data_IF_699975167248
#
_entry.id   IF_699975167248
#
_cell.length_a   1.000
_cell.length_b   1.000
_cell.length_c   1.000
_cell.angle_alpha   90.00
_cell.angle_beta   90.00
_cell.angle_gamma   90.00
#
_symmetry.space_group_name_H-M   'P 1'
#
loop_
_entity.id
_entity.type
_entity.pdbx_description
1 polymer ?
#
# COMPACT_ATOMS: atom_id res chain seq x y z
N UNK A 1 12.06 -43.48 -28.62
CA UNK A 1 13.28 -42.29 -28.76
C UNK A 1 12.14 -41.59 -27.78
N UNK A 2 12.81 -41.28 -26.46
CA UNK A 2 12.62 -40.26 -25.45
C UNK A 2 12.56 -39.02 -25.52
N UNK A 3 11.56 -38.11 -25.53
CA UNK A 3 11.82 -36.61 -25.62
C UNK A 3 11.27 -36.19 -23.74
N UNK A 4 12.07 -36.18 -23.34
CA UNK A 4 11.18 -35.50 -21.46
C UNK A 4 10.71 -34.32 -21.57
N UNK A 5 9.12 -34.30 -21.53
CA UNK A 5 8.89 -32.72 -21.24
C UNK A 5 8.90 -32.66 -19.94
N UNK A 6 9.67 -31.20 -19.92
CA UNK A 6 9.78 -30.85 -18.80
C UNK A 6 8.66 -30.20 -18.15
N UNK A 7 8.05 -30.90 -17.35
CA UNK A 7 7.07 -30.30 -16.40
C UNK A 7 7.14 -29.19 -15.33
N UNK A 8 7.01 -27.56 -15.95
CA UNK A 8 6.78 -26.81 -15.12
C UNK A 8 5.52 -26.97 -13.74
N UNK A 9 6.42 -27.19 -12.85
CA UNK A 9 5.94 -26.76 -11.42
C UNK A 9 5.75 -25.68 -11.21
N UNK A 10 4.48 -25.00 -11.03
CA UNK A 10 4.38 -23.50 -10.43
C UNK A 10 4.83 -23.08 -9.02
N UNK A 11 5.21 -22.02 -9.29
CA UNK A 11 5.61 -21.76 -8.13
C UNK A 11 4.92 -20.27 -7.78
N UNK A 12 4.61 -20.18 -6.45
CA UNK A 12 3.51 -18.85 -5.81
C UNK A 12 3.75 -17.48 -6.05
N UNK A 13 4.11 -17.22 -7.18
CA UNK A 13 3.90 -15.49 -7.71
C UNK A 13 3.50 -14.93 -9.24
N UNK A 14 2.81 -16.11 -9.71
CA UNK A 14 2.26 -15.95 -10.64
C UNK A 14 0.14 -15.63 -10.45
N UNK A 15 0.55 -14.16 -9.60
CA UNK A 15 -0.81 -13.70 -9.20
C UNK A 15 -2.14 -12.90 -10.49
N UNK A 16 -1.65 -13.64 -12.03
CA UNK A 16 -2.18 -13.03 -12.83
C UNK A 16 -2.87 -14.08 -13.68
N UNK A 17 -3.75 -15.15 -13.20
CA UNK A 17 -4.67 -16.14 -13.99
C UNK A 17 -5.84 -16.63 -13.21
N UNK A 18 -6.54 -15.63 -12.95
CA UNK A 18 -8.38 -15.85 -12.48
C UNK A 18 -8.80 -15.32 -14.06
N UNK A 19 -9.57 -16.32 -14.78
CA UNK A 19 -10.35 -16.42 -15.78
C UNK A 19 -11.42 -15.38 -15.29
N UNK A 20 -11.12 -13.94 -15.39
CA UNK A 20 -12.12 -13.10 -15.35
C UNK A 20 -12.40 -12.42 -16.73
N UNK A 21 -13.91 -12.47 -16.81
CA UNK A 21 -14.52 -11.84 -17.99
C UNK A 21 -13.89 -10.75 -17.54
N UNK A 22 -13.07 -9.97 -17.94
CA UNK A 22 -12.66 -8.51 -18.41
C UNK A 22 -13.51 -7.53 -19.21
N UNK A 23 -14.89 -7.33 -19.00
CA UNK A 23 -15.67 -5.88 -19.37
C UNK A 23 -14.85 -4.93 -19.36
N UNK A 24 -13.97 -4.35 -19.99
CA UNK A 24 -13.07 -3.03 -20.33
C UNK A 24 -13.92 -2.05 -20.61
N UNK A 25 -15.29 -1.50 -20.17
CA UNK A 25 -15.34 -0.19 -20.31
C UNK A 25 -14.77 1.39 -20.29
N UNK A 26 -13.99 1.48 -21.51
CA UNK A 26 -13.25 3.14 -21.75
C UNK A 26 -14.58 3.95 -21.29
N UNK A 27 -14.63 4.43 -19.92
CA UNK A 27 -15.54 5.72 -20.53
C UNK A 27 -14.61 7.03 -20.26
N UNK A 28 -14.88 7.73 -21.56
CA UNK A 28 -14.00 9.24 -21.62
C UNK A 28 -15.08 10.42 -21.42
N UNK A 29 -14.97 10.69 -20.04
CA UNK A 29 -15.92 11.35 -19.39
C UNK A 29 -14.93 13.09 -19.34
N UNK A 30 -16.11 13.37 -20.41
CA UNK A 30 -15.40 15.05 -20.39
C UNK A 30 -16.51 16.04 -19.82
N UNK A 31 -16.12 16.31 -18.74
CA UNK A 31 -16.34 18.35 -17.97
C UNK A 31 -17.69 17.73 -16.85
N UNK A 32 -17.71 16.34 -16.28
CA UNK A 32 -18.70 16.48 -15.11
C UNK A 32 -18.43 15.43 -13.75
N UNK A 33 -19.09 15.50 -13.10
CA UNK A 33 -18.95 14.92 -11.63
C UNK A 33 -19.46 13.80 -12.00
N UNK A 34 -18.90 12.44 -11.94
CA UNK A 34 -19.51 10.84 -12.45
C UNK A 34 -19.45 10.34 -10.96
N UNK A 35 -20.83 9.73 -10.98
CA UNK A 35 -20.90 8.59 -10.17
C UNK A 35 -20.70 7.53 -10.99
N UNK A 36 -19.21 6.21 -10.12
CA UNK A 36 -19.64 4.98 -10.57
C UNK A 36 -19.75 3.99 -9.49
N UNK A 37 -20.92 2.97 -9.90
CA UNK A 37 -21.57 2.03 -9.02
C UNK A 37 -20.79 0.69 -9.40
N UNK A 38 -19.52 -0.03 -8.66
CA UNK A 38 -19.43 -1.29 -9.49
C UNK A 38 -20.10 -2.06 -8.33
N UNK A 39 -21.10 -2.53 -9.53
CA UNK A 39 -21.75 -3.63 -8.91
C UNK A 39 -21.71 -5.02 -8.52
N UNK A 40 -20.77 -5.38 -9.82
CA UNK A 40 -20.08 -6.74 -9.82
C UNK A 40 -18.43 -7.07 -10.47
N UNK A 41 -18.24 -5.86 -10.99
CA UNK A 41 -16.94 -5.85 -11.65
C UNK A 41 -15.66 -4.69 -11.38
N UNK A 42 -14.80 -5.19 -11.75
CA UNK A 42 -13.56 -4.50 -11.46
C UNK A 42 -13.45 -3.09 -12.34
N UNK A 43 -12.87 -2.42 -12.26
CA UNK A 43 -12.56 -0.48 -12.88
C UNK A 43 -11.23 -0.44 -12.86
N UNK A 44 -10.77 0.04 -14.52
CA UNK A 44 -10.08 0.81 -14.41
C UNK A 44 -10.34 2.27 -14.97
N UNK A 45 -10.25 3.47 -14.23
CA UNK A 45 -10.08 4.94 -14.46
C UNK A 45 -8.97 5.31 -15.27
N UNK A 46 -9.20 5.77 -16.09
CA UNK A 46 -8.27 6.89 -17.06
C UNK A 46 -8.52 7.93 -16.87
N UNK A 47 -7.93 9.08 -16.65
CA UNK A 47 -8.35 10.17 -17.05
C UNK A 47 -7.46 10.79 -18.06
N UNK A 48 -8.11 11.60 -19.06
CA UNK A 48 -7.24 12.03 -20.35
C UNK A 48 -7.59 13.38 -20.56
N UNK A 49 -8.43 14.12 -19.22
CA UNK A 49 -8.55 15.71 -19.05
C UNK A 49 -7.49 16.46 -17.83
N UNK A 50 -7.39 17.54 -18.16
CA UNK A 50 -7.11 18.41 -16.86
C UNK A 50 -8.21 19.55 -16.65
N UNK A 51 -8.20 20.30 -15.49
CA UNK A 51 -7.31 19.78 -14.10
C UNK A 51 -7.98 18.88 -13.27
N UNK A 52 -7.92 18.59 -12.03
CA UNK A 52 -8.49 17.56 -10.90
C UNK A 52 -10.38 17.38 -11.29
N UNK A 53 -9.73 15.92 -11.21
CA UNK A 53 -11.40 15.28 -11.58
C UNK A 53 -12.00 15.09 -10.19
N UNK A 54 -13.20 14.89 -9.99
CA UNK A 54 -13.74 14.06 -8.56
C UNK A 54 -14.41 12.98 -9.05
N UNK A 55 -14.19 11.60 -8.44
CA UNK A 55 -14.67 10.63 -9.31
C UNK A 55 -15.54 9.83 -7.52
N UNK A 56 -17.06 9.84 -7.74
CA UNK A 56 -17.73 9.38 -6.32
C UNK A 56 -17.86 7.31 -7.27
N UNK A 57 -16.95 6.91 -6.10
CA UNK A 57 -17.43 5.71 -6.16
C UNK A 57 -17.90 4.44 -4.69
N UNK A 58 -18.60 3.43 -5.12
CA UNK A 58 -19.31 2.65 -4.50
C UNK A 58 -18.54 1.31 -4.79
N UNK A 59 -17.84 0.89 -3.48
CA UNK A 59 -17.32 -0.02 -3.26
C UNK A 59 -17.93 -1.35 -2.24
N UNK A 60 -18.42 -2.49 -3.05
CA UNK A 60 -18.53 -3.27 -2.81
C UNK A 60 -17.37 -4.98 -1.94
N UNK A 61 -17.55 -5.61 -1.39
CA UNK A 61 -17.21 -6.95 -0.86
C UNK A 61 -16.55 -7.39 -2.38
N UNK A 62 -14.90 -7.54 -2.29
CA UNK A 62 -14.59 -8.47 -3.24
C UNK A 62 -14.11 -7.58 -4.80
N UNK A 63 -14.60 -6.38 -4.36
CA UNK A 63 -14.17 -5.31 -5.82
C UNK A 63 -12.79 -4.79 -5.62
N UNK A 64 -12.56 -4.41 -6.87
CA UNK A 64 -10.93 -3.34 -7.34
C UNK A 64 -11.09 -2.18 -8.04
N UNK A 65 -10.63 -1.36 -8.06
CA UNK A 65 -9.99 -0.15 -8.65
C UNK A 65 -8.92 0.39 -8.93
N UNK A 66 -8.35 0.22 -10.44
CA UNK A 66 -7.09 0.75 -10.56
C UNK A 66 -7.12 1.86 -11.58
N UNK A 67 -6.59 3.14 -11.04
CA UNK A 67 -6.28 4.64 -11.36
C UNK A 67 -4.40 4.55 -12.07
N UNK A 68 -4.87 4.32 -13.45
CA UNK A 68 -4.51 4.69 -14.50
C UNK A 68 -3.98 5.83 -15.01
N UNK A 69 -3.50 7.27 -14.66
CA UNK A 69 -3.85 8.64 -15.09
C UNK A 69 -2.23 9.45 -14.77
N UNK A 70 -2.06 10.14 -15.51
CA UNK A 70 -0.76 11.39 -15.14
C UNK A 70 -1.42 12.50 -14.23
N UNK A 71 -3.16 12.47 -14.62
CA UNK A 71 -3.91 13.45 -13.93
C UNK A 71 -3.99 13.54 -12.64
N UNK A 72 -3.94 14.91 -11.86
CA UNK A 72 -4.68 14.20 -10.51
C UNK A 72 -5.92 14.37 -10.56
N UNK A 73 -6.69 13.63 -9.71
CA UNK A 73 -7.74 13.12 -8.82
C UNK A 73 -8.25 12.80 -7.72
N UNK A 74 -8.92 13.25 -7.13
CA UNK A 74 -9.98 13.35 -6.12
C UNK A 74 -10.44 11.79 -6.27
N UNK A 75 -10.43 10.92 -5.09
CA UNK A 75 -11.97 9.71 -4.63
C UNK A 75 -12.23 9.75 -3.77
N UNK A 76 -13.80 10.13 -3.82
CA UNK A 76 -14.41 10.08 -3.03
C UNK A 76 -15.29 8.36 -2.74
N UNK A 77 -14.41 7.86 -1.89
CA UNK A 77 -15.18 6.70 -2.07
C UNK A 77 -15.49 6.19 -0.65
N UNK A 78 -17.35 5.59 -1.02
CA UNK A 78 -18.16 4.91 -0.08
C UNK A 78 -18.20 3.46 0.02
N UNK A 79 -17.93 2.78 0.71
CA UNK A 79 -17.57 2.05 0.97
C UNK A 79 -18.92 1.03 1.65
N UNK A 80 -19.69 0.08 1.23
CA UNK A 80 -21.21 -0.39 1.34
C UNK A 80 -20.89 -1.47 1.85
N UNK A 81 -20.55 -2.17 2.92
CA UNK A 81 -20.88 -3.68 3.90
C UNK A 81 -22.08 -4.04 4.53
N UNK A 82 -22.95 -5.47 3.95
CA UNK A 82 -24.37 -5.39 5.00
C UNK A 82 -23.57 -6.75 6.07
N UNK A 83 -23.92 -6.96 7.38
CA UNK A 83 -24.13 -5.93 8.14
C UNK A 83 -23.65 -4.67 8.45
N UNK A 84 -24.06 -3.67 7.99
CA UNK A 84 -23.36 -2.11 8.70
C UNK A 84 -22.35 -1.33 8.98
N UNK A 85 -21.13 -1.45 8.30
CA UNK A 85 -20.24 -1.06 8.52
C UNK A 85 -19.98 -0.07 6.91
N UNK A 86 -20.39 1.23 6.91
CA UNK A 86 -20.05 2.14 5.87
C UNK A 86 -18.47 2.74 6.54
N UNK A 87 -17.60 2.69 5.03
CA UNK A 87 -16.44 3.43 5.42
C UNK A 87 -16.56 4.59 3.88
N UNK A 88 -16.59 6.00 4.68
CA UNK A 88 -16.44 6.97 3.68
C UNK A 88 -14.86 7.63 4.02
N UNK A 89 -14.06 8.58 2.75
CA UNK A 89 -13.28 9.18 2.83
C UNK A 89 -12.79 9.51 1.53
N UNK A 90 -12.01 10.81 1.70
CA UNK A 90 -11.61 11.19 0.40
C UNK A 90 -10.00 11.19 0.63
N UNK A 91 -9.36 10.41 -0.98
CA UNK A 91 -7.84 10.46 -1.54
C UNK A 91 -7.91 11.08 -2.51
N UNK A 92 -7.06 11.78 -2.57
CA UNK A 92 -6.23 13.04 -3.70
C UNK A 92 -4.80 12.30 -3.63
N UNK A 93 -4.94 11.85 -5.21
CA UNK A 93 -3.47 11.41 -5.65
C UNK A 93 -2.85 12.43 -6.61
N UNK A 94 -1.83 13.03 -6.86
CA UNK A 94 -1.14 13.89 -7.42
C UNK A 94 -0.89 13.44 -8.62
N UNK A 95 -0.19 14.22 -9.50
CA UNK A 95 -0.21 14.22 -11.00
C UNK A 95 1.26 13.27 -11.07
N UNK A 96 1.12 12.15 -11.86
CA UNK A 96 2.53 11.40 -12.18
C UNK A 96 2.90 10.50 -13.46
N UNK A 97 3.79 11.29 -14.02
CA UNK A 97 3.99 10.53 -15.46
C UNK A 97 3.84 9.05 -15.30
N UNK A 98 4.60 8.51 -13.74
CA UNK A 98 4.37 6.84 -13.86
C UNK A 98 3.46 6.43 -12.73
N UNK A 99 3.60 5.38 -12.74
CA UNK A 99 2.96 4.70 -11.45
C UNK A 99 1.37 4.39 -11.37
N UNK A 100 0.80 3.80 -10.70
CA UNK A 100 -0.75 3.22 -10.48
C UNK A 100 -0.92 3.18 -9.20
N UNK A 101 -2.36 3.41 -9.13
CA UNK A 101 -2.96 3.54 -7.63
C UNK A 101 -4.28 2.05 -7.66
N UNK A 102 -3.85 1.40 -6.61
CA UNK A 102 -5.17 0.16 -6.68
C UNK A 102 -6.48 0.35 -5.25
N UNK A 103 -7.27 0.36 -5.20
CA UNK A 103 -7.78 0.32 -4.42
C UNK A 103 -8.36 -1.07 -4.34
N UNK A 104 -8.67 -1.89 -3.37
CA UNK A 104 -9.37 -3.33 -3.33
C UNK A 104 -9.98 -3.59 -1.99
N UNK A 105 -11.18 -3.93 -1.84
CA UNK A 105 -11.28 -4.52 -0.52
C UNK A 105 -11.45 -6.36 -0.27
N UNK A 106 -10.57 -6.46 0.86
CA UNK A 106 -10.50 -7.70 1.70
C UNK A 106 -11.33 -8.46 2.66
N UNK A 107 -10.99 -9.44 2.76
CA UNK A 107 -12.28 -9.89 4.07
C UNK A 107 -10.85 -11.10 4.68
N UNK A 108 -10.87 -10.95 5.97
CA UNK A 108 -10.39 -11.77 7.04
C UNK A 108 -10.79 -13.18 6.61
N UNK A 109 -10.28 -14.51 6.94
CA UNK A 109 -10.82 -15.68 6.56
C UNK A 109 -11.57 -16.03 7.50
N UNK A 110 -11.91 -14.99 8.86
CA UNK A 110 -13.08 -15.35 10.00
C UNK A 110 -13.83 -14.34 9.70
N UNK A 111 -14.16 -13.36 8.83
CA UNK A 111 -14.97 -12.18 8.10
C UNK A 111 -14.97 -11.28 9.20
N UNK A 112 -14.47 -11.25 10.64
CA UNK A 112 -14.44 -10.15 11.24
C UNK A 112 -13.90 -8.95 11.20
N UNK A 113 -13.00 -8.66 10.56
CA UNK A 113 -12.52 -8.17 9.61
C UNK A 113 -12.35 -7.26 8.07
N UNK A 114 -12.63 -6.53 8.02
CA UNK A 114 -12.62 -6.08 6.39
C UNK A 114 -11.93 -5.17 6.09
N UNK A 115 -10.99 -5.24 5.40
CA UNK A 115 -9.85 -4.27 4.80
C UNK A 115 -10.29 -3.59 3.60
N UNK A 116 -10.50 -1.75 3.27
CA UNK A 116 -10.42 -1.19 2.04
C UNK A 116 -8.33 -1.08 1.67
N UNK A 117 -8.20 -1.85 1.38
CA UNK A 117 -6.76 -1.79 0.37
C UNK A 117 -6.29 -0.76 -0.34
N UNK A 118 -5.68 0.82 -0.38
CA UNK A 118 -5.27 1.29 -0.99
C UNK A 118 -3.61 1.47 -1.45
N UNK A 119 -3.28 0.57 -2.57
CA UNK A 119 -2.01 0.56 -2.81
C UNK A 119 -1.08 1.33 -3.83
N UNK A 120 -0.48 2.28 -3.71
CA UNK A 120 0.05 3.39 -4.41
C UNK A 120 1.27 3.75 -4.85
N UNK A 121 1.96 3.62 -6.16
CA UNK A 121 3.19 4.00 -6.46
C UNK A 121 3.03 5.13 -7.15
N UNK A 122 1.89 6.08 -7.06
CA UNK A 122 2.22 7.31 -7.34
C UNK A 122 1.84 8.32 -5.63
N UNK A 123 2.23 9.57 -5.77
CA UNK A 123 2.19 10.44 -4.45
C UNK A 123 0.31 10.09 -3.95
N UNK A 124 0.23 9.93 -2.53
CA UNK A 124 -0.59 10.81 -2.09
C UNK A 124 -0.74 11.52 -1.29
N UNK A 125 -1.29 12.82 -1.74
CA UNK A 125 -1.33 14.47 -0.98
C UNK A 125 -2.50 14.58 0.05
N UNK A 126 -3.81 14.31 -0.03
CA UNK A 126 -4.63 13.99 1.39
C UNK A 126 -5.51 12.74 1.48
N UNK A 127 -5.93 12.64 2.71
CA UNK A 127 -6.41 11.66 3.23
C UNK A 127 -7.43 12.49 4.03
N UNK A 128 -8.73 12.55 3.64
CA UNK A 128 -9.75 13.61 4.77
C UNK A 128 -11.10 13.00 4.72
N UNK A 129 -11.82 13.16 5.31
CA UNK A 129 -13.36 12.87 5.28
C UNK A 129 -13.64 11.29 5.68
N UNK A 130 -12.50 11.06 6.35
CA UNK A 130 -12.19 9.37 6.55
C UNK A 130 -13.29 9.17 8.05
N UNK A 131 -14.72 8.30 7.74
CA UNK A 131 -15.35 8.25 8.46
C UNK A 131 -15.82 6.80 8.63
N UNK A 132 -15.87 5.95 9.54
CA UNK A 132 -16.71 4.89 10.24
C UNK A 132 -18.18 4.59 10.84
N UNK A 133 -19.07 4.59 10.54
CA UNK A 133 -20.21 3.97 10.78
C UNK A 133 -20.50 3.63 12.05
N UNK A 134 -21.02 3.44 13.28
CA UNK A 134 -21.22 2.95 14.11
C UNK A 134 -21.69 1.33 13.76
N UNK A 135 -21.78 0.40 14.53
CA UNK A 135 -22.13 -0.81 14.17
C UNK A 135 -22.92 -1.56 15.19
N UNK A 136 -24.14 -2.11 15.29
CA UNK A 136 -25.00 -2.48 16.09
C UNK A 136 -23.59 -3.60 16.83
N UNK A 137 -23.13 -4.33 15.46
CA UNK A 137 -22.30 -5.53 15.85
C UNK A 137 -20.98 -5.27 16.51
N UNK A 138 -20.59 -5.29 17.45
CA UNK A 138 -19.13 -5.08 18.36
C UNK A 138 -18.05 -6.18 17.78
N UNK A 139 -18.54 -7.28 17.26
CA UNK A 139 -17.61 -8.09 16.69
C UNK A 139 -16.85 -8.20 15.25
N UNK A 140 -17.68 -6.96 14.28
CA UNK A 140 -17.14 -6.77 13.09
C UNK A 140 -16.30 -5.46 12.94
N UNK A 141 -15.40 -5.59 12.36
CA UNK A 141 -14.36 -4.22 12.36
C UNK A 141 -14.02 -4.11 10.95
N UNK A 142 -13.69 -2.69 10.51
CA UNK A 142 -13.87 -2.09 9.01
C UNK A 142 -12.39 -1.35 9.93
N UNK A 143 -11.47 -1.33 8.44
CA UNK A 143 -10.11 -0.59 8.70
C UNK A 143 -10.04 -0.02 6.90
N UNK A 144 -9.10 1.05 6.98
CA UNK A 144 -8.33 1.35 5.56
C UNK A 144 -7.07 1.28 5.76
N UNK A 145 -6.46 0.55 4.75
CA UNK A 145 -5.03 0.13 4.78
C UNK A 145 -4.15 1.08 3.76
N UNK A 146 -3.17 1.78 3.63
CA UNK A 146 -2.60 2.52 2.60
C UNK A 146 -1.19 1.71 2.49
N UNK A 147 -0.72 1.66 1.54
CA UNK A 147 0.67 1.24 1.20
C UNK A 147 1.20 1.81 0.05
N UNK A 148 1.94 2.58 0.19
CA UNK A 148 2.91 3.09 -0.66
C UNK A 148 4.43 2.33 -1.46
N UNK A 149 4.15 2.35 -2.85
CA UNK A 149 4.75 1.41 -3.18
C UNK A 149 6.06 1.71 -4.16
N UNK A 150 7.01 1.35 -4.40
CA UNK A 150 8.15 1.60 -5.09
C UNK A 150 9.20 3.17 -4.63
N UNK A 151 9.14 3.33 -3.66
CA UNK A 151 9.80 4.22 -2.68
C UNK A 151 8.84 5.60 -2.59
N UNK A 152 7.27 5.66 -3.00
CA UNK A 152 6.08 6.27 -2.22
C UNK A 152 6.07 6.46 -1.13
N UNK A 153 6.52 7.13 -0.35
CA UNK A 153 5.89 7.27 1.38
C UNK A 153 4.90 8.48 1.45
N UNK A 154 4.35 7.93 2.50
CA UNK A 154 3.14 8.66 2.84
C UNK A 154 3.34 10.03 3.80
N UNK A 155 4.23 10.88 3.80
CA UNK A 155 4.81 11.63 3.80
C UNK A 155 3.98 13.02 3.93
N UNK A 156 3.32 13.13 2.46
CA UNK A 156 2.75 13.82 2.18
C UNK A 156 1.20 14.54 2.73
N UNK A 157 0.56 12.69 3.29
CA UNK A 157 -0.48 13.04 4.37
C UNK A 157 -0.01 12.93 5.42
N UNK A 158 1.27 13.55 6.34
CA UNK A 158 1.71 13.58 7.36
C UNK A 158 2.09 12.70 8.03
N UNK A 159 2.45 11.38 7.73
CA UNK A 159 3.32 9.69 8.25
C UNK A 159 4.71 10.26 7.76
N UNK A 160 5.75 10.88 8.56
CA UNK A 160 7.16 11.10 7.78
C UNK A 160 7.30 9.59 7.97
N UNK A 161 8.53 8.94 6.36
CA UNK A 161 8.92 8.15 6.09
C UNK A 161 8.00 6.99 6.58
N UNK A 162 6.49 6.72 6.44
CA UNK A 162 5.85 5.69 6.47
C UNK A 162 5.57 4.93 5.51
N UNK A 163 5.84 3.90 5.29
CA UNK A 163 5.41 3.09 3.66
C UNK A 163 4.33 2.25 3.82
N UNK A 164 3.42 1.92 5.05
CA UNK A 164 2.13 1.40 5.39
C UNK A 164 1.76 2.20 6.57
N UNK A 165 0.31 2.51 6.43
CA UNK A 165 -0.42 2.96 7.53
C UNK A 165 -2.02 2.53 7.24
N UNK A 166 -2.33 2.08 8.77
CA UNK A 166 -3.68 1.91 8.83
C UNK A 166 -4.60 2.74 9.88
N UNK A 167 -5.81 2.97 8.96
CA UNK A 167 -7.04 3.72 9.86
C UNK A 167 -7.68 2.85 10.41
N UNK A 168 -7.97 2.86 11.57
CA UNK A 168 -9.21 2.12 12.53
C UNK A 168 -10.41 2.92 12.74
N UNK A 169 -11.42 2.56 13.44
CA UNK A 169 -12.55 3.53 13.84
C UNK A 169 -11.81 4.30 14.88
N UNK A 170 -10.98 4.16 15.30
CA UNK A 170 -10.37 5.11 16.76
C UNK A 170 -9.01 4.97 17.02
N UNK A 171 -8.42 4.38 15.93
CA UNK A 171 -6.83 4.83 15.85
C UNK A 171 -6.07 4.98 14.05
N UNK A 172 -4.99 5.53 13.93
CA UNK A 172 -4.24 6.22 12.82
C UNK A 172 -2.86 5.63 13.38
N UNK A 173 -2.42 4.80 12.40
CA UNK A 173 -1.04 3.99 12.75
C UNK A 173 -0.44 3.94 11.88
N UNK A 174 1.21 4.31 11.58
CA UNK A 174 1.72 3.67 10.58
C UNK A 174 2.20 2.62 11.59
N UNK A 175 2.34 1.22 10.42
CA UNK A 175 2.83 -0.07 10.96
C UNK A 175 3.73 -0.43 10.16
N UNK A 176 4.02 0.34 8.94
CA UNK A 176 5.16 -0.11 8.46
C UNK A 176 6.39 1.17 8.05
N UNK A 177 7.60 1.21 8.65
CA UNK A 177 8.32 2.33 8.13
C UNK A 177 9.05 1.96 6.54
N UNK A 178 9.56 2.90 6.36
CA UNK A 178 10.74 2.96 5.04
C UNK A 178 12.05 2.62 5.35
N UNK A 179 12.73 1.65 4.39
CA UNK A 179 14.26 0.78 4.83
C UNK A 179 14.71 2.45 5.43
N UNK A 180 15.60 1.70 6.39
CA UNK A 180 16.57 2.81 7.42
C UNK A 180 15.45 3.31 8.48
N UNK A 181 14.56 3.28 8.60
CA UNK A 181 13.79 3.61 9.78
C UNK A 181 13.21 2.15 10.25
N UNK A 182 12.96 2.76 11.91
CA UNK A 182 11.93 1.27 12.77
C UNK A 182 11.04 2.07 13.58
N UNK A 183 9.82 1.51 13.53
CA UNK A 183 8.66 1.79 14.35
C UNK A 183 8.91 2.05 15.36
N UNK A 184 8.62 3.07 16.47
CA UNK A 184 8.54 3.27 18.00
C UNK A 184 7.35 2.99 18.38
N UNK A 185 7.75 3.13 19.79
CA UNK A 185 6.02 2.71 20.18
C UNK A 185 5.03 3.74 20.44
N UNK A 186 5.38 4.80 19.68
CA UNK A 186 4.11 5.69 19.67
C UNK A 186 3.83 5.58 18.08
N UNK A 187 4.25 4.77 17.73
CA UNK A 187 4.04 4.23 16.23
C UNK A 187 4.14 5.72 14.92
N UNK A 188 5.14 5.85 15.14
CA UNK A 188 6.24 7.01 14.81
C UNK A 188 7.65 6.16 13.79
N UNK A 189 7.84 6.34 12.94
CA UNK A 189 9.00 6.28 12.55
C UNK A 189 10.14 6.88 12.48
N UNK A 190 10.92 6.60 13.43
CA UNK A 190 12.53 7.01 13.44
C UNK A 190 13.73 6.52 12.72
N UNK A 191 15.19 7.29 12.70
CA UNK A 191 16.29 6.75 12.11
C UNK A 191 16.58 5.94 12.81
N UNK A 192 16.93 4.84 11.76
CA UNK A 192 18.00 3.81 12.80
C UNK A 192 19.69 4.13 12.45
N UNK A 193 20.02 3.65 13.36
CA UNK A 193 21.51 3.41 14.07
C UNK A 193 22.25 3.75 12.27
N UNK A 194 23.26 4.24 12.08
CA UNK A 194 24.06 4.38 11.30
C UNK A 194 24.69 3.05 10.90
N UNK A 195 24.36 2.44 9.60
CA UNK A 195 25.19 1.65 8.71
C UNK A 195 24.26 0.06 8.91
N UNK A 196 23.02 0.87 9.65
CA UNK A 196 21.58 -0.40 9.60
C UNK A 196 20.87 -0.30 8.82
N UNK A 197 20.29 -1.39 8.06
CA UNK A 197 18.75 -1.61 7.26
C UNK A 197 17.23 -1.54 7.73
N UNK A 198 17.79 -2.48 8.85
CA UNK A 198 16.57 -3.06 9.76
C UNK A 198 16.78 -3.71 10.88
N UNK A 199 16.04 -2.62 12.09
CA UNK A 199 16.15 -3.11 12.92
C UNK A 199 15.30 -2.36 14.26
N UNK A 200 15.51 -2.07 15.32
CA UNK A 200 14.97 -1.03 16.47
C UNK A 200 15.62 -0.21 16.76
N UNK A 201 15.59 0.68 17.91
CA UNK A 201 16.81 1.86 18.69
C UNK A 201 17.83 1.49 18.96
N UNK A 202 18.13 0.35 19.43
CA UNK A 202 19.22 -0.28 20.15
C UNK A 202 19.88 -1.53 19.24
N UNK A 203 19.07 -1.72 17.87
CA UNK A 203 19.38 -3.56 17.88
C UNK A 203 19.27 -3.41 16.39
N UNK A 204 19.83 -3.22 15.57
CA UNK A 204 20.02 -3.86 13.97
C UNK A 204 20.25 -5.00 13.76
N UNK A 205 18.98 -5.69 13.40
CA UNK A 205 18.65 -7.53 12.38
C UNK A 205 19.47 -6.95 11.27
N UNK A 206 19.53 -6.53 10.23
CA UNK A 206 20.09 -6.64 8.90
C UNK A 206 21.03 -5.20 8.60
N UNK A 207 22.26 -5.68 8.72
CA UNK A 207 22.82 -4.12 8.58
C UNK A 207 23.49 -3.99 6.69
N UNK A 208 23.93 -2.61 6.35
CA UNK A 208 24.46 -2.31 4.91
C UNK A 208 25.38 -3.24 4.49
N UNK A 209 26.03 -3.66 3.43
CA UNK A 209 26.79 -4.16 2.32
C UNK A 209 27.99 -3.72 3.43
N UNK A 210 28.95 -4.93 3.78
CA UNK A 210 30.11 -4.37 4.29
C UNK A 210 30.67 -3.91 5.79
N UNK A 211 28.92 -4.23 6.47
CA UNK A 211 29.32 -4.40 7.99
C UNK A 211 28.36 -5.67 8.19
N UNK A 212 28.84 -6.00 9.60
CA UNK A 212 28.34 -7.27 9.82
C UNK A 212 28.16 -6.88 11.44
N UNK A 213 27.04 -7.82 12.23
CA UNK A 213 26.54 -7.65 13.81
C UNK A 213 27.74 -8.30 14.46
N UNK A 214 28.07 -7.33 15.43
CA UNK A 214 28.90 -7.72 16.86
C UNK A 214 28.00 -7.35 17.93
N UNK A 215 28.31 -8.58 18.63
CA UNK A 215 27.16 -7.86 20.05
C UNK A 215 27.33 -6.68 20.35
N UNK A 216 26.71 -5.87 20.61
CA UNK A 216 26.54 -4.46 21.08
C UNK A 216 26.84 -3.47 20.06
N UNK A 217 27.54 -3.13 18.94
CA UNK A 217 27.60 -1.93 17.88
C UNK A 217 28.05 -2.60 16.35
N UNK A 218 27.65 -1.47 15.59
CA UNK A 218 27.75 -2.01 14.02
C UNK A 218 28.94 -0.92 13.57
N UNK A 219 29.93 -1.49 13.64
CA UNK A 219 31.31 -1.49 13.21
C UNK A 219 31.86 -1.72 11.47
N UNK A 220 32.66 -0.46 10.37
CA UNK A 220 32.81 -0.63 9.26
C UNK A 220 33.94 -1.74 8.73
N UNK A 221 33.67 -2.39 7.88
CA UNK A 221 34.77 -3.22 7.91
C UNK A 221 35.67 -2.44 6.62
N UNK A 222 37.26 -2.16 6.63
CA UNK A 222 37.80 -2.24 5.48
C UNK A 222 38.70 -3.60 4.73
N UNK A 223 38.49 -4.09 4.03
CA UNK A 223 38.86 -5.63 3.29
C UNK A 223 39.76 -4.39 2.73
N UNK A 224 40.76 -4.55 2.86
CA UNK A 224 41.99 -4.69 2.57
C UNK A 224 42.60 -5.73 1.95
N UNK A 225 42.46 -5.63 0.34
CA UNK A 225 42.23 -7.35 -0.62
C UNK A 225 43.65 -7.56 -0.79
N UNK A 226 45.02 -6.93 -0.08
CA UNK A 226 46.08 -7.34 -0.41
C UNK A 226 47.00 -8.85 0.40
N UNK A 227 46.02 -9.36 1.74
CA UNK A 227 47.20 -10.36 1.96
C UNK A 227 45.68 -11.35 3.10
N UNK A 228 44.40 -11.47 2.37
CA UNK A 228 43.78 -12.57 3.70
C UNK A 228 43.80 -12.94 4.39
N UNK A 229 43.76 -11.56 5.73
CA UNK A 229 43.58 -11.84 7.03
C UNK A 229 42.23 -10.30 7.21
N UNK A 230 41.61 -11.30 7.86
CA UNK A 230 40.64 -10.47 8.56
C UNK A 230 41.59 -9.20 9.80
N UNK A 231 41.45 -8.50 9.09
CA UNK A 231 41.47 -6.70 10.62
C UNK A 231 40.36 -6.53 10.69
N UNK A 232 40.38 -6.75 11.80
CA UNK A 232 38.91 -5.96 12.80
C UNK A 232 39.45 -4.77 13.24
N UNK A 233 38.77 -3.29 13.07
CA UNK A 233 39.04 -1.92 13.47
C UNK A 233 37.62 -1.62 14.18
#
# INVERSE_FOLDING_TARGET
MWWNECNHQFKKDDEDDFNLFIVTTTVSLYYYIYQLSLSTNNYIIRNNNGPTITHTIYTYPNQWLKYESSNQAIFKIYRKKEPYQNIEFSLRIESSNEGTTLIKEVENNDKSISTVIISSSKQLTSLTNVKFSETTLTTKKSQIMIIGMKGITLDSIGYKNCNMLIYKEKTKECIQCEKGYYLNSTKECQLLPDNCIAGYKTYCYQCKEGFIKKKENVKKLIINVINQKEIIV
#
